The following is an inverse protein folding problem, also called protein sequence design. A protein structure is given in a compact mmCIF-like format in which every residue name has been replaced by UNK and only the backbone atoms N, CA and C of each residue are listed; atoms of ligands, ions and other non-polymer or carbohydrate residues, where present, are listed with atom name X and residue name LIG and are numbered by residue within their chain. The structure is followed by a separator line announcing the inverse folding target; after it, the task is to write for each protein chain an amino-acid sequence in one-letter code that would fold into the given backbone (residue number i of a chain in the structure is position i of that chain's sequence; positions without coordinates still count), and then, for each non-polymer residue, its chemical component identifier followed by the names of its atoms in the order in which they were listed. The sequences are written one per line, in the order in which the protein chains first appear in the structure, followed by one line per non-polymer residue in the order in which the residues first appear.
data_IF_869281310820
#
_entry.id   IF_869281310820
#
_cell.length_a   1.000
_cell.length_b   1.000
_cell.length_c   1.000
_cell.angle_alpha   90.00
_cell.angle_beta   90.00
_cell.angle_gamma   90.00
#
_symmetry.space_group_name_H-M   'P 1'
#
loop_
_entity.id
_entity.type
_entity.pdbx_description
1 polymer ?
#
# COMPACT_ATOMS: atom_id res chain seq x y z
N UNK A 1 36.70 8.11 -26.13
CA UNK A 1 35.16 8.27 -25.43
C UNK A 1 34.49 7.41 -25.18
N UNK A 2 34.19 7.65 -23.59
CA UNK A 2 33.25 7.00 -23.49
C UNK A 2 32.08 7.64 -22.64
N UNK A 3 31.19 8.15 -23.16
CA UNK A 3 30.53 8.93 -22.81
C UNK A 3 29.02 7.41 -21.84
N UNK A 4 29.17 6.80 -21.03
CA UNK A 4 28.98 6.04 -20.20
C UNK A 4 27.64 6.80 -19.61
N UNK A 5 26.72 7.39 -20.48
CA UNK A 5 25.25 7.56 -19.61
C UNK A 5 25.19 8.02 -18.14
N UNK A 6 25.12 9.34 -17.97
CA UNK A 6 24.90 10.12 -16.68
C UNK A 6 22.91 10.28 -16.68
N UNK A 7 22.35 9.76 -17.39
CA UNK A 7 20.79 9.68 -17.72
C UNK A 7 20.49 8.32 -17.03
N UNK A 8 21.60 7.17 -16.53
CA UNK A 8 20.65 6.02 -15.78
C UNK A 8 20.51 6.62 -14.38
N UNK A 9 21.16 7.61 -13.55
CA UNK A 9 21.36 7.99 -12.40
C UNK A 9 20.01 8.79 -11.81
N UNK A 10 19.34 9.37 -12.73
CA UNK A 10 18.45 10.64 -12.83
C UNK A 10 16.90 9.64 -12.73
N UNK A 11 17.10 8.21 -13.32
CA UNK A 11 15.96 7.36 -13.40
C UNK A 11 15.47 7.17 -11.31
N UNK A 12 16.54 6.61 -10.96
CA UNK A 12 16.07 6.22 -9.54
C UNK A 12 16.12 7.00 -8.56
N UNK A 13 16.36 8.21 -8.64
CA UNK A 13 16.02 9.41 -7.52
C UNK A 13 14.66 9.41 -7.31
N UNK A 14 13.63 9.59 -8.76
CA UNK A 14 12.23 10.10 -8.60
C UNK A 14 11.38 8.53 -8.09
N UNK A 15 11.66 7.48 -8.23
CA UNK A 15 11.13 6.74 -7.37
C UNK A 15 11.52 6.54 -5.89
N UNK A 16 12.55 6.42 -5.42
CA UNK A 16 12.82 6.81 -4.24
C UNK A 16 12.04 8.14 -3.40
N UNK A 17 11.69 9.00 -4.51
CA UNK A 17 10.98 10.05 -3.27
C UNK A 17 9.51 10.21 -2.90
N UNK A 18 9.27 9.31 -4.04
CA UNK A 18 7.32 8.75 -3.79
C UNK A 18 7.66 7.93 -2.64
N UNK A 19 8.33 6.69 -2.23
CA UNK A 19 8.17 5.64 -1.25
C UNK A 19 8.32 6.22 -0.15
N UNK A 20 9.17 7.17 0.23
CA UNK A 20 9.23 7.89 1.33
C UNK A 20 8.05 8.67 2.13
N UNK A 21 7.80 9.69 1.66
CA UNK A 21 5.96 10.03 1.54
C UNK A 21 5.00 9.14 1.62
N UNK A 22 5.00 8.09 1.14
CA UNK A 22 4.37 7.46 1.60
C UNK A 22 4.17 6.51 2.83
N UNK A 23 5.32 5.99 2.86
CA UNK A 23 5.35 5.23 4.05
C UNK A 23 4.92 5.53 5.33
N UNK A 24 5.25 7.37 5.56
CA UNK A 24 4.73 7.67 6.52
C UNK A 24 3.42 7.92 6.91
N UNK A 25 2.89 7.92 5.97
CA UNK A 25 1.25 7.97 5.83
C UNK A 25 -0.08 6.87 6.51
N UNK A 26 0.96 5.49 6.37
CA UNK A 26 -0.26 4.21 7.12
C UNK A 26 0.69 3.81 8.03
N UNK A 27 0.33 2.98 8.30
CA UNK A 27 0.51 1.83 9.43
C UNK A 27 1.04 0.27 9.26
N UNK A 28 0.32 -0.12 8.23
CA UNK A 28 0.75 -1.00 7.51
C UNK A 28 0.65 -1.21 5.87
N UNK A 29 0.63 -2.36 5.33
CA UNK A 29 1.28 -2.23 3.71
C UNK A 29 0.47 -3.37 3.43
N UNK A 30 -0.24 -3.47 2.28
CA UNK A 30 -0.86 -4.75 1.63
C UNK A 30 0.09 -5.57 0.82
N UNK A 31 0.62 -7.09 1.26
CA UNK A 31 1.24 -7.50 0.62
C UNK A 31 0.43 -8.24 -0.14
N UNK A 32 -0.54 -9.11 -0.07
CA UNK A 32 -1.30 -10.05 -1.18
C UNK A 32 -2.77 -9.46 -1.33
N UNK A 33 -3.49 -9.68 -2.65
CA UNK A 33 -5.11 -9.82 -2.97
C UNK A 33 -5.29 -10.82 -3.21
N UNK A 34 -6.10 -11.06 -3.17
CA UNK A 34 -6.89 -12.52 -3.68
C UNK A 34 -8.51 -12.68 -3.60
N UNK A 35 -9.34 -12.72 -5.16
CA UNK A 35 -10.38 -12.33 -5.24
C UNK A 35 -11.04 -13.29 -4.45
N UNK A 36 -12.46 -13.24 -3.76
CA UNK A 36 -13.20 -14.10 -3.17
C UNK A 36 -14.69 -14.54 -4.32
N UNK A 37 -14.80 -12.74 -4.42
CA UNK A 37 -15.91 -12.74 -5.88
C UNK A 37 -15.78 -11.53 -6.39
N UNK A 38 -16.71 -10.67 -7.76
CA UNK A 38 -16.25 -9.85 -8.11
C UNK A 38 -16.64 -8.40 -7.47
N UNK A 39 -16.97 -8.42 -5.98
CA UNK A 39 -17.12 -6.82 -5.21
C UNK A 39 -16.18 -7.53 -4.10
N UNK A 40 -15.57 -8.36 -3.79
CA UNK A 40 -15.53 -9.39 -2.79
C UNK A 40 -13.71 -9.77 -2.85
N UNK A 41 -12.28 -9.13 -1.99
CA UNK A 41 -11.16 -9.43 -1.84
C UNK A 41 -10.46 -9.94 -0.57
N UNK A 42 -9.88 -11.11 -0.70
CA UNK A 42 -9.22 -11.21 0.89
C UNK A 42 -8.26 -10.63 0.55
N UNK A 43 -7.55 -9.50 1.58
CA UNK A 43 -6.28 -9.23 1.48
C UNK A 43 -5.64 -9.74 3.15
N UNK A 44 -3.72 -9.55 2.42
CA UNK A 44 -2.96 -9.94 3.23
C UNK A 44 -1.94 -8.65 3.75
N UNK A 45 -2.23 -8.00 4.78
CA UNK A 45 -1.69 -6.89 5.78
C UNK A 45 -0.69 -7.08 6.23
N UNK A 46 0.91 -6.50 6.25
CA UNK A 46 1.35 -6.56 7.31
C UNK A 46 1.82 -5.18 8.26
N UNK A 47 1.71 -5.10 9.29
CA UNK A 47 1.70 -3.40 10.15
C UNK A 47 3.07 -3.52 10.22
N UNK A 48 3.42 -2.26 10.52
CA UNK A 48 4.91 -2.16 10.57
C UNK A 48 5.61 -2.42 11.53
N UNK A 49 4.62 -2.46 12.86
CA UNK A 49 5.28 -3.68 14.10
C UNK A 49 5.52 -5.51 13.86
N UNK A 50 5.82 -5.54 12.17
CA UNK A 50 5.84 -6.73 11.46
C UNK A 50 4.39 -8.30 11.52
N UNK A 51 3.57 -7.39 12.27
CA UNK A 51 2.37 -8.23 12.59
C UNK A 51 1.26 -8.71 10.46
N UNK A 52 1.09 -10.09 10.65
CA UNK A 52 0.48 -10.08 9.65
C UNK A 52 -1.19 -10.29 9.94
N UNK A 53 -2.26 -9.71 9.06
CA UNK A 53 -3.56 -9.40 9.68
C UNK A 53 -3.84 -9.82 8.21
N UNK A 54 -5.03 -11.07 8.05
CA UNK A 54 -5.69 -11.46 6.84
C UNK A 54 -7.26 -10.89 7.22
N UNK A 55 -7.64 -10.36 6.03
CA UNK A 55 -8.98 -9.63 6.54
C UNK A 55 -9.69 -9.63 4.80
N UNK A 56 -10.72 -9.59 4.89
CA UNK A 56 -12.09 -9.67 4.01
C UNK A 56 -12.89 -8.13 3.50
N UNK A 57 -12.41 -7.87 2.30
CA UNK A 57 -12.76 -6.41 1.88
C UNK A 57 -13.73 -6.00 0.88
N UNK A 58 -14.32 -5.06 0.80
CA UNK A 58 -14.97 -4.76 -0.58
C UNK A 58 -14.13 -4.20 -1.44
N UNK A 59 -13.77 -4.54 -2.82
CA UNK A 59 -13.42 -4.16 -3.97
C UNK A 59 -12.74 -2.43 -3.89
N UNK A 60 -11.59 -2.47 -3.56
CA UNK A 60 -10.96 -0.61 -3.49
C UNK A 60 -9.77 -0.38 -4.55
N UNK A 61 -10.24 0.31 -5.79
CA UNK A 61 -9.12 0.14 -6.44
C UNK A 61 -7.68 0.83 -5.86
N UNK A 62 -8.14 1.46 -4.91
CA UNK A 62 -7.15 2.19 -4.19
C UNK A 62 -6.45 1.29 -3.21
N UNK A 63 -6.99 0.01 -2.84
CA UNK A 63 -6.15 -0.92 -1.62
C UNK A 63 -5.42 -2.12 -2.04
N UNK A 64 -4.59 -1.25 -3.61
CA UNK A 64 -3.60 -2.24 -4.58
C UNK A 64 -2.23 -2.93 -3.44
N UNK A 65 -2.22 -4.46 -3.82
CA UNK A 65 -0.82 -4.66 -3.37
C UNK A 65 0.60 -3.74 -3.51
N UNK A 66 1.03 -3.37 -2.07
CA UNK A 66 2.22 -2.79 -2.37
C UNK A 66 1.28 -0.81 -1.49
N UNK A 67 0.35 -0.94 -1.64
CA UNK A 67 -0.17 0.43 -1.14
C UNK A 67 -0.44 0.50 0.53
N UNK A 68 0.09 1.51 1.10
CA UNK A 68 -0.18 1.80 2.34
C UNK A 68 -0.93 2.20 3.12
N UNK A 69 -1.74 1.66 4.46
CA UNK A 69 -3.13 1.41 4.84
C UNK A 69 -2.91 1.86 6.33
N UNK A 70 -4.22 2.48 6.63
CA UNK A 70 -3.88 2.50 8.43
C UNK A 70 -4.71 1.22 8.34
N UNK A 71 -4.95 0.45 9.40
CA UNK A 71 -5.49 -0.79 10.42
C UNK A 71 -5.79 -0.29 11.69
N UNK A 72 -6.71 -0.32 12.09
CA UNK A 72 -7.33 -0.24 13.78
C UNK A 72 -6.49 -1.01 14.70
N UNK A 73 -6.21 -0.63 15.56
CA UNK A 73 -5.35 -1.35 16.71
C UNK A 73 -6.70 -2.21 17.28
N UNK A 74 -7.84 -2.21 17.50
CA UNK A 74 -8.98 -2.99 17.61
C UNK A 74 -9.53 -3.59 15.90
N UNK A 75 -8.94 -4.85 15.73
CA UNK A 75 -8.74 -5.56 14.93
C UNK A 75 -10.23 -6.62 14.65
N UNK A 76 -11.52 -5.74 13.95
CA UNK A 76 -12.41 -7.00 14.30
C UNK A 76 -12.73 -7.92 12.70
N UNK A 77 -11.65 -7.71 11.96
CA UNK A 77 -11.70 -8.61 10.85
C UNK A 77 -12.63 -7.73 10.05
N UNK A 78 -13.11 -6.44 10.05
CA UNK A 78 -14.32 -5.78 9.21
C UNK A 78 -13.52 -4.82 8.41
N UNK A 79 -14.38 -4.28 7.39
CA UNK A 79 -13.88 -3.33 6.36
C UNK A 79 -13.64 -1.83 6.88
N UNK A 80 -14.31 -1.56 7.91
CA UNK A 80 -14.02 -0.40 8.41
C UNK A 80 -12.58 -0.25 9.20
N UNK A 81 -12.22 -1.62 10.06
CA UNK A 81 -10.65 -1.49 10.68
C UNK A 81 -9.69 -0.88 9.10
N UNK A 82 -9.96 -1.00 7.86
CA UNK A 82 -8.81 -0.74 7.18
C UNK A 82 -9.42 0.40 7.17
N UNK A 83 -8.65 1.95 7.01
CA UNK A 83 -8.47 2.90 6.08
C UNK A 83 -7.55 3.16 4.88
N UNK A 84 -8.08 3.22 3.89
CA UNK A 84 -7.07 3.04 2.34
C UNK A 84 -6.98 4.70 2.81
N UNK A 85 -5.45 4.70 2.31
CA UNK A 85 -5.06 6.38 1.76
C UNK A 85 -5.52 6.44 0.34
N UNK A 86 -6.43 7.75 0.12
CA UNK A 86 -6.61 8.25 -1.29
C UNK A 86 -5.69 8.77 -1.94
N UNK A 87 -5.14 8.52 -3.05
CA UNK A 87 -4.52 9.30 -4.00
C UNK A 87 -4.48 10.47 -4.27
N UNK A 88 -6.03 11.47 -3.67
CA UNK A 88 -6.58 12.63 -4.55
C UNK A 88 -6.74 13.35 -3.47
N UNK A 89 -6.26 13.25 -2.48
CA UNK A 89 -6.44 14.17 -0.75
C UNK A 89 -5.69 15.49 -0.82
N UNK A 90 -4.61 14.78 -1.75
CA UNK A 90 -3.32 15.84 -2.01
C UNK A 90 -3.76 17.22 -2.86
N UNK A 91 -4.59 17.86 -2.18
CA UNK A 91 -4.89 19.27 -2.81
C UNK A 91 -3.73 20.16 -1.87
#
# INVERSE_FOLDING_TARGET
MKKLSLVVLMGAALAACTQDVYSTKGNATILSSKDLSPEVVELVVQKDNGELVTMTRKYDAHAAVGARVNVTDEYNHEDADLKTIHRYEFK
#
